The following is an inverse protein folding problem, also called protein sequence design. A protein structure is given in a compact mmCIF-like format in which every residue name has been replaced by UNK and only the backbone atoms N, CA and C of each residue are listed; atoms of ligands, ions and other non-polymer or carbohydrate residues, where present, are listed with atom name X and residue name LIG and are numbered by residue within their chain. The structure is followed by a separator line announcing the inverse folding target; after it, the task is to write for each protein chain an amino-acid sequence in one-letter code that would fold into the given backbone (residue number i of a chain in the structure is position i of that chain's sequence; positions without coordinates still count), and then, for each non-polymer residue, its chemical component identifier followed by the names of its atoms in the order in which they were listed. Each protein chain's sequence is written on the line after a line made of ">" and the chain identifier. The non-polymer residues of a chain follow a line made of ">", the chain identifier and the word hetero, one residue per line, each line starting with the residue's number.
data_IF_301802183330
#
_entry.id   IF_301802183330
#
_cell.length_a   1.000
_cell.length_b   1.000
_cell.length_c   1.000
_cell.angle_alpha   90.00
_cell.angle_beta   90.00
_cell.angle_gamma   90.00
#
_symmetry.space_group_name_H-M   'P 1'
#
loop_
_entity.id
_entity.type
_entity.pdbx_description
1 polymer ?
#
# COMPACT_ATOMS: atom_id res chain seq x y z
N UNK A 1 -13.27 -1.45 19.56
CA UNK A 1 -14.56 -0.08 20.00
C UNK A 1 -13.78 1.44 18.85
N UNK A 2 -12.53 1.43 18.87
CA UNK A 2 -11.97 1.91 18.01
C UNK A 2 -12.32 1.86 16.25
N UNK A 3 -12.14 1.07 15.91
CA UNK A 3 -12.66 0.50 14.44
C UNK A 3 -14.18 1.16 14.24
N UNK A 4 -15.06 1.04 15.16
CA UNK A 4 -16.51 1.27 14.51
C UNK A 4 -16.29 2.32 14.55
N UNK A 5 -15.55 3.59 15.51
CA UNK A 5 -15.32 5.02 15.62
C UNK A 5 -15.07 5.63 14.22
N UNK A 6 -13.24 5.19 14.03
CA UNK A 6 -12.82 5.28 12.57
C UNK A 6 -13.72 5.63 11.34
N UNK A 7 -14.03 3.70 11.37
CA UNK A 7 -15.40 4.00 10.20
C UNK A 7 -16.77 5.00 10.08
N UNK A 8 -16.92 5.63 11.65
CA UNK A 8 -18.31 6.63 11.21
C UNK A 8 -17.37 7.59 10.68
N UNK A 9 -16.56 8.19 11.19
CA UNK A 9 -15.74 9.40 10.89
C UNK A 9 -15.32 9.73 9.05
N UNK A 10 -14.52 8.44 8.80
CA UNK A 10 -13.90 8.02 7.42
C UNK A 10 -15.78 8.57 6.60
N UNK A 11 -16.81 7.62 6.93
CA UNK A 11 -17.60 7.94 6.23
C UNK A 11 -18.00 9.52 6.30
N UNK A 12 -18.29 10.28 7.06
CA UNK A 12 -18.30 11.66 7.05
C UNK A 12 -17.44 12.52 6.15
N UNK A 13 -16.29 11.64 5.99
CA UNK A 13 -15.49 12.79 5.03
C UNK A 13 -15.93 12.91 3.44
N UNK A 14 -15.93 13.83 3.10
CA UNK A 14 -16.58 14.65 1.61
C UNK A 14 -15.09 14.20 1.11
N UNK A 15 -14.58 13.30 0.09
CA UNK A 15 -14.13 12.76 -0.83
C UNK A 15 -14.33 13.54 -1.97
N UNK A 16 -15.31 14.26 -2.54
CA UNK A 16 -15.88 14.71 -3.94
C UNK A 16 -15.25 16.50 -4.05
N UNK A 17 -15.35 17.02 -2.36
CA UNK A 17 -14.63 18.36 -2.25
C UNK A 17 -13.54 18.45 -3.25
N UNK A 18 -13.38 19.79 -3.42
CA UNK A 18 -12.26 20.25 -4.25
C UNK A 18 -11.41 20.66 -3.09
N UNK A 19 -10.18 20.32 -2.47
CA UNK A 19 -8.89 20.87 -1.93
C UNK A 19 -7.44 21.08 -2.22
N UNK A 20 -7.14 22.37 -1.63
CA UNK A 20 -5.66 22.33 -2.24
C UNK A 20 -4.72 21.65 -1.36
N UNK A 21 -5.01 20.34 -0.76
CA UNK A 21 -4.47 19.93 -0.10
C UNK A 21 -4.54 17.93 -0.51
N UNK A 22 -3.52 17.26 -0.90
CA UNK A 22 -3.61 16.16 -1.33
C UNK A 22 -4.55 14.90 -0.29
N UNK A 23 -3.88 15.64 0.76
CA UNK A 23 -4.24 14.94 2.43
C UNK A 23 -5.54 15.05 3.10
N UNK A 24 -6.32 14.66 3.42
CA UNK A 24 -7.83 14.81 4.04
C UNK A 24 -7.37 14.29 5.90
N UNK A 25 -7.58 15.02 6.62
CA UNK A 25 -7.53 14.62 8.17
C UNK A 25 -8.77 14.17 8.48
N UNK A 26 -8.93 12.69 8.94
CA UNK A 26 -10.24 11.89 9.18
C UNK A 26 -10.15 12.61 10.94
N UNK A 27 -10.02 12.19 11.77
CA UNK A 27 -10.05 11.83 13.36
C UNK A 27 -8.29 11.68 14.23
N UNK A 28 -8.80 12.21 14.93
CA UNK A 28 -7.33 11.84 16.51
C UNK A 28 -7.83 10.24 17.06
N UNK A 29 -6.43 9.93 17.08
CA UNK A 29 -6.34 8.59 16.97
C UNK A 29 -5.17 8.03 17.78
N UNK A 30 -5.07 7.59 18.81
CA UNK A 30 -3.80 6.70 19.39
C UNK A 30 -3.10 5.64 17.73
N UNK A 31 -1.99 5.55 18.45
CA UNK A 31 -1.08 4.33 17.29
C UNK A 31 -1.77 3.05 18.11
N UNK A 32 -2.03 2.52 18.69
CA UNK A 32 -2.60 1.20 18.82
C UNK A 32 -4.35 1.48 18.31
N UNK A 33 -4.98 2.09 18.30
CA UNK A 33 -6.33 2.29 17.62
C UNK A 33 -5.76 1.96 16.17
N UNK A 34 -4.90 3.27 15.54
CA UNK A 34 -5.24 2.90 14.17
C UNK A 34 -4.02 1.19 14.02
N UNK A 35 -3.85 0.40 14.77
CA UNK A 35 -3.04 -0.50 14.85
C UNK A 35 -4.03 -1.89 14.80
N UNK A 36 -5.42 -1.18 15.41
CA UNK A 36 -6.55 -1.74 15.45
C UNK A 36 -7.88 -1.66 14.30
N UNK A 37 -7.42 -0.25 14.08
CA UNK A 37 -7.89 0.02 12.48
C UNK A 37 -7.17 -0.95 10.81
N UNK A 38 -6.00 -0.75 10.96
CA UNK A 38 -5.14 -1.52 10.41
C UNK A 38 -5.45 -3.43 9.92
N UNK A 39 -5.63 -3.49 11.13
CA UNK A 39 -5.48 -4.95 11.26
C UNK A 39 -6.64 -5.12 11.34
N UNK A 40 -7.97 -5.05 11.13
CA UNK A 40 -9.24 -5.26 10.94
C UNK A 40 -9.87 -5.66 9.82
N UNK A 41 -10.76 -6.43 9.42
CA UNK A 41 -11.35 -6.60 7.81
C UNK A 41 -12.37 -6.05 8.37
N UNK A 42 -13.21 -5.49 8.89
CA UNK A 42 -14.64 -4.55 8.55
C UNK A 42 -13.79 -2.78 8.64
N UNK A 43 -12.76 -2.74 7.70
CA UNK A 43 -12.48 -1.72 7.26
C UNK A 43 -13.50 -1.21 6.19
N UNK A 44 -14.06 0.42 6.88
CA UNK A 44 -15.12 1.30 5.71
C UNK A 44 -14.31 1.90 4.40
N UNK A 45 -12.99 2.37 5.05
CA UNK A 45 -11.82 2.85 4.09
C UNK A 45 -11.15 2.22 4.05
N UNK A 46 -9.88 1.01 3.31
CA UNK A 46 -8.81 0.27 2.83
C UNK A 46 -7.16 0.95 3.74
N UNK A 47 -6.77 1.07 4.50
CA UNK A 47 -5.72 1.19 5.28
C UNK A 47 -4.29 2.03 4.04
N UNK A 48 -4.54 0.81 3.19
CA UNK A 48 -3.48 1.46 2.07
C UNK A 48 -3.73 2.85 2.08
N UNK A 49 -4.90 3.41 2.24
CA UNK A 49 -4.78 5.17 1.44
C UNK A 49 -4.88 6.09 2.79
N UNK A 50 -4.33 5.35 3.87
CA UNK A 50 -4.59 6.47 4.93
C UNK A 50 -3.68 6.12 6.11
N UNK A 51 -2.92 7.42 5.99
CA UNK A 51 -1.67 6.94 6.98
C UNK A 51 -2.03 7.86 8.53
N UNK A 52 -1.80 7.15 9.76
CA UNK A 52 -1.54 7.84 11.00
C UNK A 52 0.05 8.65 11.05
N UNK A 53 -0.27 10.24 11.18
CA UNK A 53 0.42 11.03 10.86
C UNK A 53 0.74 11.86 12.60
N UNK A 54 1.42 11.59 13.51
CA UNK A 54 1.79 12.52 14.67
C UNK A 54 0.31 12.64 15.39
N UNK A 55 -0.72 11.60 15.71
CA UNK A 55 -1.85 11.31 16.53
C UNK A 55 -3.30 11.51 15.88
N UNK A 56 -2.92 11.62 14.38
CA UNK A 56 -4.14 11.69 13.72
C UNK A 56 -4.29 10.44 12.29
N UNK A 57 -4.68 10.57 11.71
CA UNK A 57 -5.06 9.52 10.82
C UNK A 57 -5.81 10.33 9.72
N UNK A 58 -5.09 10.60 8.54
CA UNK A 58 -5.47 11.27 7.40
C UNK A 58 -5.78 9.98 6.39
N UNK A 59 -6.51 10.56 5.11
CA UNK A 59 -6.82 9.90 3.68
C UNK A 59 -5.51 10.59 3.11
N UNK A 60 -4.16 10.10 2.56
CA UNK A 60 -3.64 10.30 1.86
C UNK A 60 -3.69 10.02 0.57
N UNK A 61 -4.44 8.97 0.02
CA UNK A 61 -5.12 8.63 -1.18
C UNK A 61 -5.81 8.62 -0.93
N UNK A 62 -7.17 9.08 -2.37
CA UNK A 62 -8.00 8.87 -2.64
C UNK A 62 -8.30 7.67 -3.67
N UNK A 63 -8.78 6.30 -3.44
CA UNK A 63 -8.66 5.59 -4.46
C UNK A 63 -10.10 6.28 -5.77
N UNK A 64 -9.00 6.31 -6.93
CA UNK A 64 -9.80 6.35 -7.73
C UNK A 64 -9.72 5.56 -8.99
N UNK A 65 -10.52 5.24 -10.07
CA UNK A 65 -10.86 4.47 -10.48
C UNK A 65 -9.82 4.02 -11.92
N UNK A 66 -9.06 5.26 -12.02
CA UNK A 66 -7.95 5.08 -12.72
C UNK A 66 -7.12 4.55 -11.79
N UNK A 67 -6.47 4.61 -10.91
CA UNK A 67 -5.56 4.14 -9.77
C UNK A 67 -5.53 2.74 -10.08
N UNK A 68 -6.25 2.29 -9.85
CA UNK A 68 -6.88 0.66 -9.70
C UNK A 68 -6.74 -0.05 -10.76
N UNK A 69 -7.33 0.90 -11.93
CA UNK A 69 -7.34 0.30 -13.50
C UNK A 69 -5.56 0.21 -13.70
N UNK A 70 -5.07 1.18 -13.07
CA UNK A 70 -3.58 1.22 -13.62
C UNK A 70 -2.72 0.00 -13.09
N UNK A 71 -2.97 -0.60 -11.97
CA UNK A 71 -2.31 -1.34 -10.70
C UNK A 71 -3.11 -2.68 -11.36
N UNK A 72 -4.48 -2.78 -11.97
CA UNK A 72 -4.40 -3.88 -12.87
C UNK A 72 -4.09 -4.52 -13.81
N UNK A 73 -3.94 -3.51 -14.85
CA UNK A 73 -2.88 -3.63 -16.41
C UNK A 73 -2.03 -3.73 -15.42
N UNK A 74 -0.53 -2.98 -14.50
CA UNK A 74 0.21 -3.32 -14.57
C UNK A 74 0.44 -5.04 -13.73
N UNK A 75 -0.33 -5.46 -13.18
CA UNK A 75 -0.84 -6.64 -12.59
C UNK A 75 -0.51 -7.42 -14.18
N UNK A 76 -1.51 -7.59 -14.81
CA UNK A 76 -1.70 -7.82 -16.71
C UNK A 76 -0.41 -7.88 -17.01
N UNK A 77 0.34 -6.81 -17.11
CA UNK A 77 1.28 -6.73 -18.02
C UNK A 77 2.71 -7.26 -16.98
N UNK A 78 2.64 -7.51 -16.32
CA UNK A 78 3.80 -7.91 -15.67
C UNK A 78 3.39 -9.26 -15.61
N UNK A 79 2.54 -9.95 -15.67
CA UNK A 79 2.23 -11.76 -15.60
C UNK A 79 2.06 -11.99 -17.16
N UNK A 80 2.46 -11.19 -18.25
CA UNK A 80 2.09 -11.76 -19.47
C UNK A 80 3.93 -11.76 -19.67
N UNK A 81 4.90 -11.19 -18.99
CA UNK A 81 6.08 -11.40 -19.17
C UNK A 81 6.96 -12.89 -19.14
N UNK A 82 6.96 -13.63 -19.84
CA UNK A 82 7.62 -14.44 -19.61
C UNK A 82 9.05 -14.83 -18.45
N UNK A 83 9.56 -13.72 -18.69
CA UNK A 83 10.75 -13.98 -17.56
C UNK A 83 9.86 -13.52 -16.25
N UNK A 84 9.10 -13.06 -16.16
CA UNK A 84 7.96 -12.56 -14.65
C UNK A 84 7.39 -14.07 -14.00
N UNK A 85 6.34 -14.70 -15.15
CA UNK A 85 6.01 -16.04 -14.76
C UNK A 85 6.77 -16.73 -14.49
N UNK A 86 7.85 -17.12 -14.82
CA UNK A 86 8.93 -18.03 -14.63
C UNK A 86 10.25 -18.00 -13.45
N UNK A 87 9.88 -16.12 -12.91
CA UNK A 87 10.27 -16.54 -11.40
C UNK A 87 10.02 -16.22 -10.33
N UNK A 88 8.71 -14.46 -10.81
CA UNK A 88 7.76 -14.34 -9.81
C UNK A 88 5.76 -15.02 -10.07
N UNK A 89 5.32 -14.59 -8.27
CA UNK A 89 4.30 -14.98 -8.66
C UNK A 89 3.50 -13.57 -7.56
N UNK A 90 2.37 -13.39 -7.93
CA UNK A 90 1.12 -12.56 -7.28
C UNK A 90 1.49 -12.81 -5.55
N UNK A 91 1.52 -12.48 -4.30
CA UNK A 91 1.53 -12.28 -3.57
C UNK A 91 0.18 -11.38 -2.92
N UNK A 92 -1.01 -12.29 -2.41
CA UNK A 92 -2.19 -11.67 -1.67
C UNK A 92 -2.00 -10.80 -0.71
N UNK A 93 -0.81 -10.53 0.13
CA UNK A 93 -0.52 -9.91 1.59
C UNK A 93 0.55 -9.18 0.92
N UNK A 94 -0.07 -7.69 1.39
CA UNK A 94 0.04 -6.45 1.13
C UNK A 94 0.85 -5.54 2.30
N UNK A 95 0.74 -6.74 3.07
CA UNK A 95 1.24 -6.02 4.87
C UNK A 95 2.89 -6.52 5.05
N UNK A 96 3.96 -5.02 5.26
CA UNK A 96 4.84 -5.18 5.18
C UNK A 96 5.47 -5.06 6.67
N UNK A 97 6.30 -6.31 7.44
CA UNK A 97 6.45 -6.46 8.62
C UNK A 97 7.27 -5.89 9.49
N UNK A 98 8.04 -5.21 8.57
CA UNK A 98 9.07 -4.08 9.04
C UNK A 98 8.48 -2.48 8.55
N UNK A 99 7.55 -1.94 7.88
CA UNK A 99 6.91 -1.39 7.76
C UNK A 99 5.46 -1.54 7.96
N UNK A 100 5.10 -1.66 9.23
CA UNK A 100 3.32 -2.04 9.59
C UNK A 100 2.38 -0.80 8.96
N UNK A 101 2.86 0.14 9.09
CA UNK A 101 1.98 1.50 8.90
C UNK A 101 1.85 1.70 7.15
N UNK A 102 2.55 1.15 6.58
CA UNK A 102 2.73 0.87 4.95
C UNK A 102 1.87 -0.11 4.25
N UNK A 103 1.07 -0.51 3.41
CA UNK A 103 0.75 -1.42 2.66
C UNK A 103 1.13 -1.19 1.05
N UNK A 104 1.43 -2.35 0.33
CA UNK A 104 1.70 -1.85 -0.94
C UNK A 104 0.34 -2.29 -1.89
N UNK A 105 0.08 -1.52 -3.01
CA UNK A 105 -0.70 -1.44 -4.20
C UNK A 105 -0.57 -3.03 -4.72
N UNK A 106 0.41 -3.67 -5.13
CA UNK A 106 0.43 -4.99 -5.58
C UNK A 106 1.99 -6.00 -4.44
N UNK A 107 1.55 -6.70 -4.23
CA UNK A 107 2.70 -7.42 -4.35
C UNK A 107 3.03 -8.84 -4.25
N UNK A 108 4.61 -9.16 -4.98
CA UNK A 108 4.98 -9.77 -6.07
C UNK A 108 6.12 -10.54 -5.08
N UNK A 109 5.73 -12.03 -5.41
CA UNK A 109 7.22 -12.82 -5.07
C UNK A 109 7.72 -13.93 -5.64
N UNK A 110 8.91 -14.60 -5.18
CA UNK A 110 9.88 -15.49 -6.27
C UNK A 110 8.60 -16.57 -6.35
N UNK A 111 8.60 -17.64 -7.10
CA UNK A 111 8.19 -18.95 -6.92
C UNK A 111 9.17 -19.49 -6.38
N UNK A 112 8.91 -20.48 -5.56
CA UNK A 112 9.47 -21.47 -4.61
C UNK A 112 10.00 -22.45 -5.73
N UNK A 113 9.04 -22.83 -6.28
CA UNK A 113 9.39 -24.37 -7.25
C UNK A 113 10.72 -24.08 -7.69
N UNK A 114 10.76 -22.85 -8.65
CA UNK A 114 11.90 -22.84 -9.20
C UNK A 114 13.40 -22.48 -8.80
N UNK A 115 13.43 -21.88 -7.77
CA UNK A 115 15.01 -22.20 -7.13
C UNK A 115 15.47 -20.71 -7.75
N UNK A 116 14.47 -19.86 -8.19
CA UNK A 116 14.97 -18.49 -8.70
C UNK A 116 16.42 -17.97 -7.84
N UNK A 117 17.24 -17.51 -8.91
CA UNK A 117 18.42 -17.12 -8.19
C UNK A 117 18.16 -15.64 -7.17
N UNK A 118 18.98 -15.83 -6.26
CA UNK A 118 18.93 -14.47 -5.13
C UNK A 118 20.34 -13.81 -5.91
N UNK A 119 19.24 -12.14 -5.76
CA UNK A 119 20.61 -11.53 -5.96
C UNK A 119 21.71 -11.46 -5.08
N UNK A 120 22.77 -11.32 -5.32
CA UNK A 120 24.03 -11.05 -4.87
C UNK A 120 23.96 -10.24 -3.87
N UNK A 121 24.58 -11.30 -2.47
CA UNK A 121 24.05 -10.50 -1.21
C UNK A 121 23.05 -10.96 -0.39
N UNK A 122 21.86 -11.56 -1.13
CA UNK A 122 20.84 -11.76 -0.50
C UNK A 122 20.68 -13.71 -0.15
N UNK A 123 20.52 -13.40 0.90
CA UNK A 123 20.41 -15.10 1.91
C UNK A 123 19.23 -15.97 1.74
N UNK A 124 18.28 -14.73 1.10
CA UNK A 124 16.72 -15.85 1.44
C UNK A 124 16.03 -14.79 0.91
N UNK A 125 14.90 -15.19 0.02
CA UNK A 125 13.70 -14.41 -0.72
C UNK A 125 13.10 -13.54 0.17
N UNK A 126 11.95 -14.40 1.61
CA UNK A 126 11.96 -13.33 2.61
C UNK A 126 12.47 -11.70 3.19
N UNK A 127 13.67 -12.19 3.01
CA UNK A 127 14.34 -10.68 3.22
C UNK A 127 14.87 -10.32 2.00
N UNK A 128 14.01 -9.90 0.90
CA UNK A 128 14.06 -9.65 -0.48
C UNK A 128 12.85 -8.75 -0.24
N UNK A 129 13.14 -7.33 -0.99
CA UNK A 129 11.88 -6.94 -0.73
C UNK A 129 11.69 -5.94 -2.39
N UNK A 130 10.67 -5.98 -3.01
CA UNK A 130 10.36 -5.02 -3.95
C UNK A 130 10.43 -3.49 -3.29
N UNK A 131 11.22 -2.54 -3.91
CA UNK A 131 11.18 -0.87 -3.61
C UNK A 131 9.76 -0.69 -3.79
N UNK A 132 9.26 0.01 -2.49
CA UNK A 132 8.37 0.37 -2.42
C UNK A 132 8.61 2.20 -3.20
N UNK A 133 8.06 2.18 -4.35
CA UNK A 133 8.34 3.60 -4.85
C UNK A 133 7.73 4.58 -4.13
N UNK A 134 7.86 5.59 -3.10
CA UNK A 134 7.82 6.81 -2.81
C UNK A 134 8.06 7.22 -3.70
N UNK A 135 6.62 8.02 -4.19
CA UNK A 135 6.81 9.24 -5.47
C UNK A 135 8.38 9.73 -6.04
N UNK A 136 9.19 9.46 -6.86
CA UNK A 136 9.69 10.23 -7.61
C UNK A 136 9.16 11.26 -8.44
N UNK A 137 8.44 12.01 -7.80
CA UNK A 137 8.26 13.21 -8.57
C UNK A 137 9.65 14.24 -8.73
N UNK A 138 10.12 14.70 -7.98
CA UNK A 138 11.22 15.40 -7.88
C UNK A 138 12.90 14.52 -8.02
N UNK A 139 13.40 15.04 -9.46
CA UNK A 139 14.72 14.22 -9.24
C UNK A 139 15.15 15.19 -11.09
N UNK A 140 14.47 15.23 -11.85
CA UNK A 140 14.45 15.56 -13.43
C UNK A 140 14.08 16.91 -13.62
N UNK A 141 15.03 18.13 -12.38
CA UNK A 141 15.55 19.26 -12.73
C UNK A 141 16.64 19.57 -11.93
N UNK A 142 17.98 19.17 -12.61
CA UNK A 142 19.22 20.00 -12.35
C UNK A 142 20.20 18.99 -12.08
N UNK A 143 20.67 18.81 -13.03
CA UNK A 143 22.38 19.41 -13.10
C UNK A 143 22.76 18.61 -14.77
#
# INVERSE_FOLDING_TARGET
>A
MAVTRINREVAGVDLTRVRESPIIPVCAATRDEWREYANSDDQAFRSKCMEWIEGTIYIVEVPSQEHEAFNENFKIYAANKRAFLAYMKPCCSSTILTLPDYEADSSFGPRREIGAPLPTGVQNYRSWRTLGSRGWANAWLGR
#
